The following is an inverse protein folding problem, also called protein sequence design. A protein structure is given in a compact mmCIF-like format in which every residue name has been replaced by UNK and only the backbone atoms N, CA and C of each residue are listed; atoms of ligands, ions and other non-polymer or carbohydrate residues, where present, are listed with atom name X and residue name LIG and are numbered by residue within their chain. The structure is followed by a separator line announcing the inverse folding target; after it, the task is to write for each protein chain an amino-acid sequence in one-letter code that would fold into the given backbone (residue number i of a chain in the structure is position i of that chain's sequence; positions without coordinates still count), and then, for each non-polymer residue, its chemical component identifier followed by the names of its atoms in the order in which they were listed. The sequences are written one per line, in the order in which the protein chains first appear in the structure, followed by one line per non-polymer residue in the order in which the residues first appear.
data_IF_976804611027
#
_entry.id   IF_976804611027
#
_cell.length_a   1.000
_cell.length_b   1.000
_cell.length_c   1.000
_cell.angle_alpha   90.00
_cell.angle_beta   90.00
_cell.angle_gamma   90.00
#
_symmetry.space_group_name_H-M   'P 1'
#
loop_
_entity.id
_entity.type
_entity.pdbx_description
1 polymer ?
#
# COMPACT_ATOMS: atom_id res chain seq x y z
N UNK A 1 -63.65 -3.17 15.19
CA UNK A 1 -63.27 -1.62 14.60
C UNK A 1 -61.93 -1.16 14.25
N UNK A 2 -62.16 -0.54 12.24
CA UNK A 2 -61.32 -0.89 11.66
C UNK A 2 -60.13 -0.20 11.51
N UNK A 3 -58.89 -0.74 11.18
CA UNK A 3 -57.21 0.05 10.92
C UNK A 3 -57.60 1.57 10.49
N UNK A 4 -56.33 1.77 10.10
CA UNK A 4 -55.96 3.02 9.61
C UNK A 4 -54.19 2.58 9.78
N UNK A 5 -53.45 2.23 8.57
CA UNK A 5 -52.08 2.68 8.41
C UNK A 5 -51.66 4.19 7.55
N UNK A 6 -51.11 4.94 7.86
CA UNK A 6 -51.01 6.25 6.92
C UNK A 6 -49.55 6.19 6.24
N UNK A 7 -50.00 5.69 4.87
CA UNK A 7 -48.70 5.50 4.10
C UNK A 7 -48.48 7.00 3.39
N UNK A 8 -47.31 7.34 3.45
CA UNK A 8 -46.40 8.37 2.46
C UNK A 8 -46.98 9.05 1.55
N UNK A 9 -46.07 10.59 1.39
CA UNK A 9 -45.90 11.23 -0.14
C UNK A 9 -46.80 12.68 -0.06
N UNK A 10 -46.02 13.30 0.14
CA UNK A 10 -46.40 14.77 0.42
C UNK A 10 -45.60 15.70 -0.76
N UNK A 11 -45.93 16.10 -2.12
CA UNK A 11 -45.88 16.93 -2.58
C UNK A 11 -44.48 16.63 -3.62
N UNK A 12 -45.16 16.36 -5.29
CA UNK A 12 -44.63 16.90 -6.10
C UNK A 12 -44.72 18.47 -6.28
N UNK A 13 -44.10 19.72 -6.52
CA UNK A 13 -44.28 21.02 -7.23
C UNK A 13 -43.97 20.42 -9.02
N UNK A 14 -44.16 20.66 -9.76
CA UNK A 14 -45.75 21.79 -10.30
C UNK A 14 -44.92 22.97 -10.84
N UNK A 15 -44.54 23.44 -11.99
CA UNK A 15 -45.62 23.53 -12.62
C UNK A 15 -45.35 23.95 -14.17
N UNK A 16 -46.37 24.18 -15.42
CA UNK A 16 -46.21 23.54 -16.76
C UNK A 16 -46.42 24.01 -17.67
N UNK A 17 -46.79 24.40 -18.77
CA UNK A 17 -47.12 24.47 -20.23
C UNK A 17 -46.52 23.91 -21.57
N UNK A 18 -47.43 22.72 -22.21
CA UNK A 18 -48.28 22.69 -22.67
C UNK A 18 -47.40 23.54 -24.43
N UNK A 19 -47.68 23.05 -25.54
CA UNK A 19 -48.80 22.47 -26.34
C UNK A 19 -47.67 21.49 -27.64
N UNK A 20 -49.64 20.89 -27.78
CA UNK A 20 -49.14 19.62 -29.00
C UNK A 20 -48.98 19.75 -30.28
N UNK A 21 -48.77 18.82 -30.94
CA UNK A 21 -48.48 19.15 -32.35
C UNK A 21 -49.25 19.45 -33.23
N UNK A 22 -49.10 19.51 -34.39
CA UNK A 22 -49.58 19.91 -35.71
C UNK A 22 -48.26 20.65 -36.46
N UNK A 23 -47.85 19.69 -37.57
CA UNK A 23 -47.96 20.70 -38.96
C UNK A 23 -46.19 20.41 -39.55
N UNK A 24 -45.94 19.80 -40.10
CA UNK A 24 -45.24 19.60 -41.35
C UNK A 24 -44.41 20.89 -41.70
N UNK A 25 -42.88 20.38 -41.55
CA UNK A 25 -41.98 20.15 -43.02
C UNK A 25 -40.86 20.60 -42.46
N UNK A 26 -39.55 19.84 -42.70
CA UNK A 26 -38.34 19.50 -43.46
C UNK A 26 -36.98 20.81 -42.76
N UNK A 27 -36.34 20.62 -42.14
CA UNK A 27 -35.05 20.49 -42.82
C UNK A 27 -33.70 19.52 -41.19
N UNK A 28 -33.49 18.81 -41.49
CA UNK A 28 -32.98 17.20 -41.06
C UNK A 28 -31.96 17.96 -40.20
N UNK A 29 -32.17 17.75 -38.53
CA UNK A 29 -31.69 17.86 -37.60
C UNK A 29 -31.00 16.04 -37.37
N UNK A 30 -29.84 15.91 -37.92
CA UNK A 30 -29.11 15.31 -37.38
C UNK A 30 -28.39 14.23 -36.26
N UNK A 31 -29.66 13.88 -35.17
CA UNK A 31 -28.94 13.59 -34.08
C UNK A 31 -28.16 12.78 -33.54
N UNK A 32 -26.68 12.71 -33.84
CA UNK A 32 -25.67 12.09 -33.34
C UNK A 32 -26.03 10.92 -32.28
N UNK A 33 -26.94 9.66 -32.86
CA UNK A 33 -26.44 8.61 -31.27
C UNK A 33 -25.05 8.30 -31.19
N UNK A 34 -24.78 9.04 -30.32
CA UNK A 34 -23.29 8.35 -29.67
C UNK A 34 -23.88 6.71 -29.32
N UNK A 35 -23.33 6.07 -30.30
CA UNK A 35 -22.48 4.63 -30.27
C UNK A 35 -21.88 3.97 -28.58
N UNK A 36 -22.57 4.39 -27.55
CA UNK A 36 -21.60 3.61 -26.55
C UNK A 36 -20.36 2.72 -26.92
N UNK A 37 -19.74 2.67 -26.99
CA UNK A 37 -19.02 1.23 -26.69
C UNK A 37 -19.16 0.26 -26.15
N UNK A 38 -19.88 -0.81 -26.40
CA UNK A 38 -19.62 -1.95 -26.12
C UNK A 38 -18.91 -2.42 -24.89
N UNK A 39 -19.55 -2.28 -23.70
CA UNK A 39 -18.59 -2.77 -22.26
C UNK A 39 -17.81 -3.71 -22.81
N UNK A 40 -16.13 -3.07 -23.14
CA UNK A 40 -14.61 -4.14 -23.30
C UNK A 40 -15.15 -4.55 -21.63
N UNK A 41 -14.90 -5.76 -21.27
CA UNK A 41 -14.71 -6.98 -20.27
C UNK A 41 -13.74 -6.48 -19.68
N UNK A 42 -14.53 -5.32 -18.11
CA UNK A 42 -13.44 -4.51 -17.63
C UNK A 42 -12.87 -6.08 -17.15
N UNK A 43 -11.71 -6.25 -17.16
CA UNK A 43 -10.37 -6.63 -16.90
C UNK A 43 -10.25 -6.74 -15.10
N UNK A 44 -10.73 -7.95 -14.42
CA UNK A 44 -10.83 -7.55 -13.23
C UNK A 44 -9.79 -6.98 -12.10
N UNK A 45 -9.70 -6.19 -11.31
CA UNK A 45 -8.96 -5.33 -10.71
C UNK A 45 -8.11 -6.38 -10.14
N UNK A 46 -6.91 -6.29 -11.06
CA UNK A 46 -6.07 -7.24 -10.27
C UNK A 46 -5.71 -6.77 -8.92
N UNK A 47 -6.06 -8.31 -8.02
CA UNK A 47 -5.81 -7.72 -6.48
C UNK A 47 -4.19 -6.94 -6.13
N UNK A 48 -4.66 -5.77 -5.70
CA UNK A 48 -3.56 -5.06 -5.76
C UNK A 48 -3.27 -5.26 -3.98
N UNK A 49 -1.94 -5.52 -4.16
CA UNK A 49 -1.33 -6.22 -2.48
C UNK A 49 -0.89 -4.88 -1.76
N UNK A 50 -1.73 -5.55 -0.40
CA UNK A 50 -1.71 -4.18 0.61
C UNK A 50 -0.34 -3.64 0.73
N UNK A 51 -0.63 -2.46 0.73
CA UNK A 51 0.69 -1.49 1.00
C UNK A 51 0.68 -1.14 2.90
N UNK A 52 2.29 -1.36 3.11
CA UNK A 52 2.33 -0.71 4.08
C UNK A 52 2.55 1.10 4.65
N UNK A 53 2.31 1.26 5.83
CA UNK A 53 2.32 3.05 6.14
C UNK A 53 3.37 2.83 6.95
N UNK A 54 3.88 4.36 7.25
CA UNK A 54 5.23 4.71 7.94
C UNK A 54 4.56 4.56 9.32
N UNK A 55 3.04 4.22 9.69
CA UNK A 55 2.28 3.97 10.90
C UNK A 55 1.90 2.57 11.27
N UNK A 56 1.84 1.99 10.26
CA UNK A 56 2.35 0.58 10.44
C UNK A 56 2.47 -0.28 11.49
N UNK A 57 1.62 -0.87 12.57
CA UNK A 57 2.37 -1.31 13.59
C UNK A 57 2.55 -2.69 13.11
N UNK A 58 3.44 -3.29 13.92
CA UNK A 58 4.18 -5.19 13.51
C UNK A 58 2.73 -6.16 13.65
N UNK A 59 1.94 -5.88 14.57
CA UNK A 59 0.41 -6.65 14.69
C UNK A 59 -0.64 -6.53 13.35
N UNK A 60 -0.31 -4.96 12.58
CA UNK A 60 -1.11 -4.64 11.52
C UNK A 60 -0.27 -5.89 10.49
N UNK A 61 0.96 -5.09 10.57
CA UNK A 61 2.21 -5.85 9.61
C UNK A 61 1.66 -7.26 9.06
N UNK A 62 1.73 -7.95 10.49
CA UNK A 62 1.81 -9.58 10.35
C UNK A 62 0.12 -9.83 10.03
N UNK A 63 -0.81 -9.66 9.92
CA UNK A 63 -2.10 -9.17 9.66
C UNK A 63 -2.13 -9.56 7.88
N UNK A 64 -1.53 -7.71 7.42
CA UNK A 64 -1.13 -7.93 6.09
C UNK A 64 -0.38 -9.49 5.57
N UNK A 65 0.56 -10.17 6.25
CA UNK A 65 1.27 -11.19 5.71
C UNK A 65 0.24 -12.27 5.79
N UNK A 66 -1.08 -12.45 6.26
CA UNK A 66 -2.05 -13.26 5.93
C UNK A 66 -1.94 -14.31 4.79
N UNK A 67 -2.18 -13.37 3.44
CA UNK A 67 -2.40 -14.09 2.15
C UNK A 67 -1.00 -14.54 1.85
N UNK A 68 -0.10 -14.06 1.65
CA UNK A 68 1.52 -14.49 1.51
C UNK A 68 1.96 -15.77 2.29
N UNK A 69 1.04 -15.70 3.70
CA UNK A 69 1.63 -16.94 4.45
C UNK A 69 0.83 -18.17 4.10
N UNK A 70 -0.36 -18.39 3.53
CA UNK A 70 -1.16 -19.35 3.33
C UNK A 70 -0.93 -19.45 2.10
N UNK A 71 -0.25 -18.98 1.05
CA UNK A 71 0.58 -19.04 -0.07
C UNK A 71 1.35 -19.93 -0.17
N UNK A 72 2.06 -19.50 0.62
CA UNK A 72 4.10 -20.18 1.29
C UNK A 72 3.49 -21.54 1.42
N UNK A 73 2.93 -21.59 2.63
CA UNK A 73 2.24 -22.95 3.00
C UNK A 73 1.64 -23.83 1.76
N UNK A 74 0.62 -23.85 0.91
CA UNK A 74 0.36 -24.09 -0.08
C UNK A 74 1.72 -24.99 -0.91
N UNK A 75 2.69 -23.89 -1.01
CA UNK A 75 3.96 -24.49 -1.58
C UNK A 75 4.90 -25.46 -0.82
N UNK A 76 4.14 -25.78 0.35
CA UNK A 76 5.20 -26.59 1.45
C UNK A 76 6.11 -26.03 2.10
N UNK A 77 6.35 -24.66 1.96
CA UNK A 77 6.93 -23.83 3.13
C UNK A 77 6.30 -23.63 4.16
N UNK A 78 7.25 -23.21 5.74
CA UNK A 78 6.54 -22.19 6.57
C UNK A 78 7.07 -21.32 6.54
N UNK A 79 6.85 -19.78 6.45
CA UNK A 79 7.38 -18.93 6.14
C UNK A 79 8.20 -18.13 7.41
N UNK A 80 7.49 -19.01 8.81
CA UNK A 80 8.14 -18.17 10.20
C UNK A 80 9.22 -19.27 10.94
N UNK A 81 9.73 -20.14 9.69
CA UNK A 81 11.03 -20.99 9.98
C UNK A 81 12.49 -20.47 9.36
N UNK A 82 12.32 -19.87 8.10
CA UNK A 82 13.02 -19.99 6.98
C UNK A 82 13.76 -18.65 6.74
N UNK A 83 13.25 -17.59 7.51
CA UNK A 83 13.77 -15.97 7.38
C UNK A 83 13.64 -14.82 8.19
N UNK A 84 13.30 -15.17 9.80
CA UNK A 84 13.17 -14.25 10.95
C UNK A 84 14.50 -14.37 11.36
N UNK A 85 14.83 -12.57 12.02
CA UNK A 85 15.64 -12.24 12.69
C UNK A 85 15.65 -12.61 14.11
N UNK A 86 14.67 -13.86 13.80
CA UNK A 86 14.21 -14.37 15.94
C UNK A 86 15.60 -15.08 16.35
N UNK A 87 15.94 -14.14 17.55
CA UNK A 87 16.84 -15.06 18.17
C UNK A 87 15.77 -16.61 18.99
N UNK A 88 15.64 -17.85 18.29
CA UNK A 88 15.22 -18.81 18.49
C UNK A 88 16.37 -20.02 19.02
N UNK A 89 16.43 -20.25 20.08
CA UNK A 89 17.42 -20.56 20.90
C UNK A 89 16.87 -21.90 20.18
N UNK A 90 17.50 -22.59 18.80
CA UNK A 90 16.70 -24.00 18.19
C UNK A 90 17.03 -23.58 16.82
N UNK A 91 17.09 -22.55 15.80
CA UNK A 91 16.58 -22.71 14.58
C UNK A 91 17.92 -23.39 13.52
N UNK A 92 17.97 -24.75 13.28
CA UNK A 92 18.67 -25.79 12.20
C UNK A 92 19.14 -24.52 11.44
N UNK A 93 20.18 -24.36 10.75
CA UNK A 93 20.77 -23.58 9.35
C UNK A 93 19.91 -24.32 8.30
N UNK A 94 18.89 -23.60 7.65
CA UNK A 94 18.38 -24.11 6.73
C UNK A 94 18.90 -24.72 5.68
N UNK A 95 18.76 -26.24 4.82
CA UNK A 95 19.69 -26.74 3.84
C UNK A 95 19.32 -26.34 2.68
N UNK A 96 20.44 -26.29 1.37
CA UNK A 96 20.35 -25.46 0.27
C UNK A 96 18.86 -26.10 0.01
N UNK A 97 18.68 -27.24 0.28
CA UNK A 97 16.98 -27.58 -0.14
C UNK A 97 16.55 -26.55 0.06
N UNK A 98 16.07 -26.76 1.78
CA UNK A 98 15.01 -25.87 2.37
C UNK A 98 15.01 -24.39 1.37
N UNK A 99 16.23 -23.76 1.03
CA UNK A 99 16.38 -22.14 0.56
C UNK A 99 16.14 -22.73 -0.86
N UNK A 100 15.92 -23.68 -1.59
CA UNK A 100 15.34 -23.73 -2.95
C UNK A 100 13.61 -23.82 -3.04
N UNK A 101 13.45 -24.58 -2.10
CA UNK A 101 12.07 -24.94 -2.39
C UNK A 101 11.33 -23.27 -1.46
N UNK A 102 11.90 -22.96 -0.84
CA UNK A 102 11.64 -21.15 -0.09
C UNK A 102 11.94 -20.24 -1.56
N UNK A 103 12.70 -20.50 -2.31
CA UNK A 103 12.88 -19.58 -3.18
C UNK A 103 12.09 -19.76 -4.44
N UNK A 104 11.41 -21.29 -4.62
CA UNK A 104 10.62 -21.43 -5.90
C UNK A 104 9.33 -20.81 -5.15
N UNK A 105 8.39 -21.20 -4.17
CA UNK A 105 7.38 -20.87 -3.40
C UNK A 105 7.47 -18.85 -3.36
N UNK A 106 7.93 -18.55 -2.98
CA UNK A 106 8.67 -17.13 -2.72
C UNK A 106 8.41 -16.40 -4.20
N UNK A 107 8.76 -17.11 -5.41
CA UNK A 107 8.84 -16.12 -6.38
C UNK A 107 7.15 -16.27 -7.50
N UNK A 108 6.39 -17.15 -6.87
CA UNK A 108 4.95 -17.54 -7.06
C UNK A 108 4.37 -16.21 -6.07
N UNK A 109 4.81 -16.34 -4.53
CA UNK A 109 4.01 -15.91 -3.57
C UNK A 109 4.52 -14.43 -3.78
N UNK A 110 5.56 -14.16 -3.48
CA UNK A 110 5.96 -12.77 -3.40
C UNK A 110 5.21 -11.29 -3.92
N UNK A 111 4.98 -11.76 -5.34
CA UNK A 111 4.93 -11.18 -6.73
C UNK A 111 3.10 -10.31 -6.35
N UNK A 112 2.30 -11.26 -5.43
CA UNK A 112 0.65 -11.15 -5.86
C UNK A 112 0.51 -11.07 -4.25
N UNK A 113 1.24 -11.10 -2.97
CA UNK A 113 0.96 -11.20 -1.48
C UNK A 113 1.95 -10.66 -0.45
N UNK A 114 3.09 -10.88 -1.36
CA UNK A 114 3.80 -9.66 0.16
C UNK A 114 2.96 -8.59 0.32
N UNK A 115 3.22 -7.49 1.62
CA UNK A 115 2.50 -6.44 1.62
C UNK A 115 4.41 -5.60 0.51
N UNK A 116 3.60 -4.68 0.17
CA UNK A 116 4.20 -3.20 -0.26
C UNK A 116 4.98 -2.46 0.42
N UNK A 117 6.10 -2.13 0.58
CA UNK A 117 6.72 -1.29 1.29
C UNK A 117 5.79 0.32 1.71
N UNK A 118 6.37 0.72 2.59
CA UNK A 118 5.77 2.25 3.03
C UNK A 118 6.10 2.66 1.30
N UNK A 119 5.05 4.10 0.80
CA UNK A 119 5.66 4.62 -0.35
C UNK A 119 6.36 5.40 -0.29
N UNK A 120 6.64 5.92 0.81
CA UNK A 120 8.54 6.66 1.28
C UNK A 120 9.48 6.23 0.80
N UNK A 121 9.39 5.11 1.17
CA UNK A 121 10.18 3.85 0.88
C UNK A 121 10.47 2.96 -0.31
N UNK A 122 9.64 2.86 -1.28
CA UNK A 122 9.25 2.00 -2.46
C UNK A 122 10.10 2.34 -3.45
N UNK A 123 11.33 1.66 -3.72
CA UNK A 123 12.31 1.79 -4.98
C UNK A 123 11.30 2.53 -6.38
N UNK A 124 10.10 2.20 -6.40
CA UNK A 124 9.57 2.52 -7.46
C UNK A 124 8.62 3.91 -7.48
N UNK A 125 8.70 4.76 -6.13
CA UNK A 125 8.81 6.12 -6.17
C UNK A 125 9.74 6.93 -6.37
N UNK A 126 9.72 7.63 -7.24
CA UNK A 126 11.05 8.69 -7.67
C UNK A 126 11.47 9.66 -6.57
N UNK A 127 10.90 9.93 -5.20
CA UNK A 127 10.97 10.89 -4.03
C UNK A 127 11.71 9.77 -3.22
N UNK A 128 11.61 8.76 -3.02
CA UNK A 128 12.18 7.59 -2.05
C UNK A 128 13.40 7.88 -1.90
N UNK A 129 14.26 8.20 -2.97
CA UNK A 129 15.79 9.15 -2.32
C UNK A 129 15.91 10.50 -1.64
N UNK A 130 15.13 11.05 -1.74
CA UNK A 130 14.98 12.58 -1.25
C UNK A 130 14.38 12.04 -0.01
N UNK A 131 13.46 11.73 0.48
CA UNK A 131 12.84 10.99 1.39
C UNK A 131 13.85 10.50 2.59
N UNK A 132 14.89 9.25 1.81
CA UNK A 132 15.79 8.98 2.70
C UNK A 132 16.97 10.04 3.39
N UNK A 133 17.41 10.65 2.25
CA UNK A 133 18.81 11.83 2.85
C UNK A 133 17.98 13.08 3.36
N UNK A 134 16.38 13.38 3.18
CA UNK A 134 15.85 13.78 4.09
C UNK A 134 15.63 13.74 6.10
N UNK A 135 15.21 11.75 6.00
CA UNK A 135 15.06 11.82 7.01
C UNK A 135 17.08 11.50 7.71
N UNK A 136 17.68 10.97 6.81
CA UNK A 136 18.91 11.73 7.44
C UNK A 136 19.39 12.77 8.14
N UNK A 137 19.21 14.05 7.12
CA UNK A 137 19.55 14.76 7.99
C UNK A 137 18.53 15.22 9.04
N UNK A 138 17.16 15.04 9.12
CA UNK A 138 16.47 14.81 10.69
C UNK A 138 17.52 14.30 11.88
N UNK A 139 18.02 13.06 11.38
CA UNK A 139 18.67 12.52 12.34
C UNK A 139 19.76 12.80 12.90
N UNK A 140 20.74 13.41 11.75
CA UNK A 140 21.85 14.23 12.22
C UNK A 140 21.63 15.38 13.05
N UNK A 141 20.76 16.24 12.40
CA UNK A 141 20.26 17.30 13.24
C UNK A 141 19.54 17.21 14.94
N UNK A 142 19.51 15.95 15.34
CA UNK A 142 19.44 15.12 16.48
C UNK A 142 20.21 14.82 17.11
N UNK A 143 21.29 14.58 16.00
CA UNK A 143 22.48 14.17 17.22
C UNK A 143 22.68 12.95 16.88
N UNK A 144 22.00 12.20 15.72
CA UNK A 144 23.17 10.89 15.65
C UNK A 144 24.09 10.88 14.52
N UNK A 145 24.99 10.11 14.83
CA UNK A 145 26.30 10.05 14.46
C UNK A 145 26.18 8.97 13.25
N UNK A 146 27.15 9.31 12.42
CA UNK A 146 27.58 8.04 11.29
C UNK A 146 26.73 7.87 10.62
N UNK A 147 24.93 8.18 10.52
CA UNK A 147 24.18 8.64 10.29
C UNK A 147 23.91 8.34 8.28
N UNK A 148 23.65 7.43 7.63
CA UNK A 148 24.24 7.85 6.18
C UNK A 148 22.81 6.93 5.48
N UNK A 149 22.89 7.52 4.17
CA UNK A 149 21.78 6.98 2.73
C UNK A 149 22.88 5.44 2.65
N UNK A 150 22.47 4.54 2.69
CA UNK A 150 22.93 3.04 1.91
C UNK A 150 22.95 3.21 0.59
N UNK A 151 23.92 1.97 0.27
CA UNK A 151 23.87 2.12 -1.62
C UNK A 151 22.89 2.00 -2.30
N UNK A 152 21.56 1.52 -1.83
CA UNK A 152 20.74 1.76 -2.83
C UNK A 152 20.14 2.41 -2.63
N UNK A 153 20.18 3.73 -1.87
CA UNK A 153 19.89 5.26 -2.16
C UNK A 153 18.58 5.56 -1.27
N UNK A 154 18.13 4.19 -0.21
CA UNK A 154 16.66 4.42 0.24
C UNK A 154 16.83 3.75 1.46
N UNK A 155 17.63 3.16 1.73
CA UNK A 155 18.03 2.27 3.17
C UNK A 155 18.55 3.26 4.15
N UNK A 156 18.18 3.51 5.35
CA UNK A 156 19.72 4.23 6.37
C UNK A 156 20.23 3.28 7.11
N UNK A 157 21.38 3.75 6.91
CA UNK A 157 22.55 3.38 7.73
C UNK A 157 23.02 3.93 8.44
N UNK A 158 22.41 3.44 9.86
CA UNK A 158 23.43 3.83 11.61
C UNK A 158 24.47 3.57 11.56
N UNK A 159 24.94 3.38 10.69
CA UNK A 159 26.87 3.07 11.53
C UNK A 159 27.94 3.44 10.11
N UNK A 160 29.03 2.52 10.78
CA UNK A 160 30.48 2.94 10.20
C UNK A 160 31.65 2.66 10.99
N UNK A 161 32.35 1.92 10.79
CA UNK A 161 33.79 1.14 11.55
C UNK A 161 34.10 2.36 12.78
N UNK A 162 33.30 3.28 12.91
CA UNK A 162 33.36 4.47 13.90
C UNK A 162 32.20 4.97 14.83
N UNK A 163 31.46 3.84 14.42
CA UNK A 163 29.99 4.16 15.24
C UNK A 163 30.19 3.48 16.67
N UNK A 164 29.44 4.16 17.50
CA UNK A 164 29.36 3.60 18.75
C UNK A 164 27.64 3.46 19.02
N UNK A 165 27.33 2.18 19.90
CA UNK A 165 26.50 1.86 20.30
C UNK A 165 25.33 2.35 20.53
N UNK A 166 25.48 3.57 21.36
CA UNK A 166 24.78 4.72 21.86
C UNK A 166 24.56 6.01 20.59
N UNK A 167 25.10 5.93 19.38
CA UNK A 167 24.38 6.42 18.58
C UNK A 167 23.39 5.40 17.76
N UNK A 168 23.67 4.25 17.46
CA UNK A 168 22.67 3.21 17.17
C UNK A 168 21.52 3.47 17.72
N UNK A 169 21.71 3.24 18.70
CA UNK A 169 20.52 3.32 19.64
C UNK A 169 19.12 4.04 19.62
N UNK A 170 20.21 5.83 19.80
CA UNK A 170 19.75 6.53 19.63
C UNK A 170 19.08 7.10 18.01
N UNK A 171 19.69 6.54 16.52
CA UNK A 171 18.94 6.45 15.58
C UNK A 171 18.03 5.70 15.47
N UNK A 172 17.66 4.08 15.70
CA UNK A 172 16.47 3.62 16.10
C UNK A 172 15.40 4.40 16.48
N UNK A 173 15.85 4.72 17.73
CA UNK A 173 14.68 5.04 18.37
C UNK A 173 13.82 6.38 18.01
N UNK A 174 14.70 7.24 16.73
CA UNK A 174 14.18 8.40 16.31
C UNK A 174 14.10 8.03 15.00
N UNK A 175 14.58 7.22 14.40
CA UNK A 175 14.11 7.18 12.78
C UNK A 175 12.63 7.44 12.55
N UNK A 176 11.77 6.98 12.70
CA UNK A 176 10.33 6.60 12.68
C UNK A 176 9.78 8.06 12.86
N UNK A 177 10.26 8.89 13.88
CA UNK A 177 9.68 10.21 14.38
C UNK A 177 10.31 11.17 13.04
N UNK A 178 11.45 10.73 12.65
CA UNK A 178 12.12 11.86 11.56
C UNK A 178 10.74 11.45 10.30
N UNK A 179 10.90 9.95 10.07
CA UNK A 179 10.04 9.56 9.08
C UNK A 179 8.62 10.28 8.79
N UNK A 180 8.19 9.85 9.81
CA UNK A 180 6.80 10.83 9.89
C UNK A 180 6.78 12.08 9.98
N UNK A 181 7.47 13.01 10.51
CA UNK A 181 7.66 14.25 10.33
C UNK A 181 8.11 14.82 8.47
N UNK A 182 9.11 14.03 7.99
CA UNK A 182 8.98 14.31 6.72
C UNK A 182 7.75 13.90 5.82
N UNK A 183 7.24 12.78 5.70
CA UNK A 183 6.24 12.59 5.51
C UNK A 183 4.76 13.47 5.33
N UNK A 184 4.98 13.59 6.31
CA UNK A 184 3.93 15.20 6.98
C UNK A 184 4.08 16.48 5.72
N UNK A 185 5.57 16.74 6.31
CA UNK A 185 5.64 18.11 5.42
C UNK A 185 5.54 17.38 3.64
N UNK A 186 5.48 16.58 3.16
CA UNK A 186 5.05 16.76 1.74
C UNK A 186 3.55 16.30 1.47
N UNK A 187 2.97 16.23 2.09
CA UNK A 187 1.33 16.44 2.15
C UNK A 187 1.27 17.67 2.41
N UNK A 188 1.85 18.74 2.55
CA UNK A 188 1.68 20.42 2.19
C UNK A 188 2.26 20.97 1.34
#
# INVERSE_FOLDING_TARGET
MLVAVATLALSACGSPEQTEAAGNTATGGQVATLTSPSAAVSASPKAQRPRERLDTTPEEYEQMLGPYTTCMTEHGVNPKGVGGTGSGTGAKPASEKDVAEFDEANRVCEPQYLPLPPWEKDPANPEAKDFARDVVKCLRAKGVKYVEVDADGISIALGGDQNDSRSISMGLDLIPGCERKIAAALKD
#
